data_IF_105521355753
#
_entry.id   IF_105521355753
#
_cell.length_a   1.000
_cell.length_b   1.000
_cell.length_c   1.000
_cell.angle_alpha   90.00
_cell.angle_beta   90.00
_cell.angle_gamma   90.00
#
_symmetry.space_group_name_H-M   'P 1'
#
loop_
_entity.id
_entity.type
_entity.pdbx_description
1 polymer ?
#
# COMPACT_ATOMS: atom_id res chain seq x y z
N UNK A 1 -36.17 25.98 19.31
CA UNK A 1 -36.33 25.57 18.30
C UNK A 1 -34.71 25.76 17.82
N UNK A 2 -33.56 24.93 18.03
CA UNK A 2 -32.46 25.03 17.71
C UNK A 2 -32.02 23.99 17.21
N UNK A 3 -31.37 24.21 15.64
CA UNK A 3 -30.84 23.44 15.04
C UNK A 3 -30.67 22.28 15.17
N UNK A 4 -30.91 20.80 15.27
CA UNK A 4 -30.34 19.32 14.93
C UNK A 4 -29.78 19.15 13.79
N UNK A 5 -29.15 19.95 13.34
CA UNK A 5 -28.11 19.34 12.98
C UNK A 5 -27.08 18.24 12.90
N UNK A 6 -28.03 16.96 12.26
CA UNK A 6 -27.35 15.83 12.89
C UNK A 6 -26.00 15.33 11.89
N UNK A 7 -24.85 15.77 12.54
CA UNK A 7 -23.88 15.80 12.51
C UNK A 7 -23.28 14.48 12.10
N UNK A 8 -22.70 14.21 11.16
CA UNK A 8 -22.39 13.02 10.41
C UNK A 8 -21.50 12.20 11.19
N UNK A 9 -21.29 10.92 11.83
CA UNK A 9 -20.85 10.40 12.17
C UNK A 9 -18.90 10.41 11.69
N UNK A 10 -18.34 10.80 12.64
CA UNK A 10 -17.01 11.08 12.67
C UNK A 10 -16.01 10.02 11.21
N UNK A 11 -15.67 10.16 10.57
CA UNK A 11 -15.29 9.16 9.75
C UNK A 11 -13.34 8.70 10.30
N UNK A 12 -13.65 6.85 10.41
CA UNK A 12 -12.12 6.85 11.21
C UNK A 12 -11.15 6.04 9.86
N UNK A 13 -10.14 7.09 9.17
CA UNK A 13 -9.09 7.00 8.81
C UNK A 13 -8.49 5.82 9.23
N UNK A 14 -7.90 4.73 8.53
CA UNK A 14 -6.30 3.79 8.77
C UNK A 14 -5.72 4.68 7.34
N UNK A 15 -4.68 4.97 8.32
CA UNK A 15 -3.35 5.64 7.14
C UNK A 15 -2.12 5.16 7.73
N UNK A 16 -1.58 4.45 6.50
CA UNK A 16 -0.50 3.17 6.38
C UNK A 16 0.06 3.88 6.00
N UNK A 17 1.36 3.81 6.37
CA UNK A 17 3.17 4.33 5.60
C UNK A 17 3.58 3.92 4.79
N UNK A 18 4.68 4.42 4.19
CA UNK A 18 5.57 3.47 3.89
C UNK A 18 6.94 3.27 5.04
N UNK A 19 7.96 2.39 4.30
CA UNK A 19 8.33 1.67 5.47
C UNK A 19 9.45 0.65 5.27
N UNK A 20 9.18 0.02 3.94
CA UNK A 20 9.72 -1.31 3.74
C UNK A 20 8.89 -2.27 4.45
N UNK A 21 10.43 -2.94 4.96
CA UNK A 21 10.20 -4.39 6.04
C UNK A 21 9.65 -4.05 7.03
N UNK A 22 9.83 -2.41 7.71
CA UNK A 22 9.10 -2.14 9.17
C UNK A 22 7.44 -2.21 8.25
N UNK A 23 7.35 -2.96 7.75
CA UNK A 23 5.48 -2.50 7.38
C UNK A 23 4.60 -3.72 7.60
N UNK A 24 5.26 -4.90 8.45
CA UNK A 24 5.48 -5.91 9.13
C UNK A 24 4.79 -5.58 10.50
N UNK A 25 5.40 -4.72 11.12
CA UNK A 25 5.00 -3.90 12.26
C UNK A 25 3.38 -3.48 12.24
N UNK A 26 3.26 -3.07 10.80
CA UNK A 26 1.72 -2.52 11.00
C UNK A 26 0.64 -3.50 11.16
N UNK A 27 0.55 -5.00 11.10
CA UNK A 27 0.31 -5.56 11.23
C UNK A 27 -0.21 -6.27 12.67
N UNK A 28 0.86 -6.06 13.23
CA UNK A 28 1.11 -6.05 14.58
C UNK A 28 -0.13 -5.10 15.34
N UNK A 29 -0.05 -3.89 14.72
CA UNK A 29 -0.84 -2.61 15.11
C UNK A 29 -2.56 -3.02 14.97
N UNK A 30 -2.78 -3.30 13.34
CA UNK A 30 -3.83 -3.79 13.16
C UNK A 30 -4.41 -4.63 13.75
N UNK A 31 -3.79 -5.94 14.30
CA UNK A 31 -3.85 -6.96 15.54
C UNK A 31 -4.55 -6.12 16.55
N UNK A 32 -4.04 -5.62 17.07
CA UNK A 32 -4.57 -4.32 18.50
C UNK A 32 -5.13 -4.28 18.14
N UNK A 33 -5.31 -3.07 16.95
CA UNK A 33 -6.43 -2.19 17.02
C UNK A 33 -8.45 -3.23 16.63
N UNK A 34 -8.10 -4.18 15.90
CA UNK A 34 -8.95 -4.87 15.80
C UNK A 34 -9.23 -5.77 16.60
N UNK A 35 -8.45 -6.04 17.66
CA UNK A 35 -8.81 -6.96 19.46
C UNK A 35 -9.04 -5.85 19.93
N UNK A 36 -9.27 -4.53 19.91
CA UNK A 36 -10.19 -3.60 20.47
C UNK A 36 -11.30 -3.27 20.09
N UNK A 37 -11.58 -4.01 18.96
CA UNK A 37 -13.11 -2.82 18.13
C UNK A 37 -12.86 -1.87 16.98
N UNK A 38 -11.79 -1.26 17.24
CA UNK A 38 -11.20 -0.27 16.17
C UNK A 38 -11.17 -0.64 14.84
N UNK A 39 -12.48 -0.45 14.41
CA UNK A 39 -12.98 -0.63 12.65
C UNK A 39 -12.70 1.00 12.06
N UNK A 40 -11.45 0.89 10.78
CA UNK A 40 -11.79 1.90 10.08
C UNK A 40 -13.07 2.33 9.05
N UNK A 41 -13.48 3.49 8.58
CA UNK A 41 -13.84 3.94 7.90
C UNK A 41 -14.03 3.82 6.10
N UNK A 42 -12.25 4.47 5.85
CA UNK A 42 -11.58 4.81 4.97
C UNK A 42 -9.84 4.08 5.01
N UNK A 43 -9.78 4.07 4.48
CA UNK A 43 -8.27 3.37 3.83
C UNK A 43 -7.11 4.20 3.28
N UNK A 44 -6.18 4.71 3.81
CA UNK A 44 -5.42 4.99 3.06
C UNK A 44 -3.80 4.52 3.27
N UNK A 45 -2.89 4.33 1.79
CA UNK A 45 -1.79 4.03 2.07
C UNK A 45 -0.64 4.07 1.15
N UNK A 46 0.39 3.96 1.68
CA UNK A 46 1.97 4.44 0.66
C UNK A 46 2.79 2.97 0.96
N UNK A 47 3.25 2.50 -0.24
CA UNK A 47 4.35 1.88 -0.73
C UNK A 47 3.65 0.04 0.47
N UNK A 48 4.45 -0.13 1.16
CA UNK A 48 4.19 -1.48 1.98
C UNK A 48 2.72 -0.76 3.19
N UNK A 49 2.31 0.24 3.24
CA UNK A 49 1.09 0.50 3.79
C UNK A 49 -0.16 0.43 2.46
N UNK A 50 0.28 0.99 1.60
CA UNK A 50 -0.65 0.08 0.21
C UNK A 50 -1.12 -1.17 0.49
N UNK A 51 0.05 -1.86 0.86
CA UNK A 51 0.14 -3.50 0.95
C UNK A 51 -1.25 -3.98 1.64
N UNK A 52 -0.69 -3.49 2.80
CA UNK A 52 -1.51 -3.19 4.38
C UNK A 52 -2.87 -3.27 4.32
N UNK A 53 -3.11 -1.88 3.73
CA UNK A 53 -4.24 -0.90 3.56
C UNK A 53 -5.30 -1.86 2.27
N UNK A 54 -4.52 -1.96 1.28
CA UNK A 54 -5.55 -2.89 0.00
C UNK A 54 -6.17 -4.22 1.11
N UNK A 55 -5.36 -5.17 1.79
CA UNK A 55 -6.01 -6.33 2.28
C UNK A 55 -6.62 -5.86 3.49
N UNK A 56 -6.55 -4.73 4.18
CA UNK A 56 -7.33 -4.30 5.31
C UNK A 56 -8.58 -3.58 4.63
N UNK A 57 -8.77 -3.13 3.38
CA UNK A 57 -9.44 -2.81 2.79
C UNK A 57 -11.07 -3.94 2.20
N UNK A 58 -10.31 -4.39 1.82
CA UNK A 58 -11.23 -5.98 1.42
C UNK A 58 -11.54 -6.94 2.07
N UNK A 59 -10.76 -6.84 3.69
CA UNK A 59 -11.71 -7.23 4.54
C UNK A 59 -11.43 -6.43 5.83
N UNK A 60 -11.88 -5.24 6.91
CA UNK A 60 -11.61 -4.82 7.72
C UNK A 60 -12.02 -5.85 8.86
N UNK A 61 -11.53 -6.60 9.26
CA UNK A 61 -11.81 -7.50 10.29
C UNK A 61 -10.73 -8.19 10.77
N UNK A 62 -10.68 -9.00 12.00
CA UNK A 62 -9.89 -9.48 12.54
C UNK A 62 -9.04 -10.95 11.61
N UNK A 63 -9.91 -11.60 10.36
CA UNK A 63 -9.22 -12.18 9.59
C UNK A 63 -8.02 -11.56 8.59
N UNK A 64 -8.24 -10.27 8.40
CA UNK A 64 -7.38 -10.06 7.37
C UNK A 64 -5.79 -9.77 7.84
N UNK A 65 -5.63 -9.96 9.42
CA UNK A 65 -4.30 -9.58 10.37
C UNK A 65 -3.54 -11.43 9.69
N UNK A 66 -4.27 -12.63 10.24
CA UNK A 66 -3.66 -13.71 9.52
C UNK A 66 -3.36 -13.89 8.02
N UNK A 67 -4.41 -13.20 7.25
CA UNK A 67 -3.61 -13.10 6.05
C UNK A 67 -2.47 -12.30 5.78
N UNK A 68 -2.33 -11.17 6.08
CA UNK A 68 -1.11 -10.15 6.24
C UNK A 68 -0.19 -11.04 6.32
N UNK A 69 -0.35 -11.75 7.70
CA UNK A 69 0.53 -12.39 8.17
C UNK A 69 1.70 -13.20 7.43
N UNK A 70 0.51 -13.93 6.64
CA UNK A 70 0.89 -14.87 5.45
C UNK A 70 1.50 -14.36 4.42
N UNK A 71 1.08 -13.41 3.74
CA UNK A 71 1.34 -12.36 2.86
C UNK A 71 3.01 -11.74 3.06
N UNK A 72 3.15 -11.30 4.81
CA UNK A 72 4.65 -11.04 5.14
C UNK A 72 5.82 -11.81 5.05
N UNK A 73 5.04 -13.14 5.23
CA UNK A 73 6.13 -14.27 5.66
C UNK A 73 6.38 -14.56 4.22
N UNK A 74 5.18 -14.44 2.93
CA UNK A 74 5.46 -14.65 1.79
C UNK A 74 6.07 -14.14 1.36
N UNK A 75 6.68 -12.81 1.32
CA UNK A 75 7.36 -11.69 0.95
C UNK A 75 8.57 -11.76 1.46
N UNK A 76 8.72 -12.27 2.49
CA UNK A 76 10.11 -12.83 3.43
C UNK A 76 10.96 -13.69 2.18
N UNK A 77 10.31 -14.96 2.17
CA UNK A 77 11.01 -15.87 1.81
C UNK A 77 11.16 -15.94 0.42
N UNK A 78 10.35 -15.04 -0.44
CA UNK A 78 10.74 -14.42 -1.79
C UNK A 78 11.87 -13.53 -1.87
N UNK A 79 12.25 -12.83 -0.58
CA UNK A 79 13.28 -12.43 -0.57
C UNK A 79 12.79 -10.50 -1.18
N UNK A 80 11.91 -10.37 -0.69
CA UNK A 80 11.50 -9.22 -1.13
C UNK A 80 11.60 -8.19 -0.05
N UNK A 81 12.28 -6.84 -0.04
CA UNK A 81 12.78 -6.15 0.84
C UNK A 81 13.93 -6.86 1.70
N UNK A 82 14.54 -7.71 1.52
CA UNK A 82 15.49 -8.51 2.37
C UNK A 82 17.31 -7.89 2.18
N UNK A 83 16.84 -6.78 1.40
CA UNK A 83 18.39 -6.33 0.79
C UNK A 83 19.34 -5.21 1.56
N UNK A 84 20.53 -5.96 2.22
CA UNK A 84 21.05 -5.13 2.42
C UNK A 84 22.19 -3.96 1.82
N UNK A 85 22.03 -2.79 1.97
CA UNK A 85 22.71 -1.68 1.25
C UNK A 85 24.28 -1.87 0.51
N UNK A 86 24.79 -2.92 1.37
CA UNK A 86 26.13 -3.39 0.36
C UNK A 86 26.04 -4.42 -0.86
N UNK A 87 24.74 -5.18 -0.64
CA UNK A 87 24.26 -5.61 -1.52
C UNK A 87 24.28 -5.40 -3.12
N UNK A 88 23.02 -4.22 -2.64
CA UNK A 88 23.19 -3.04 -3.74
C UNK A 88 24.11 -2.17 -4.69
N UNK A 89 25.63 -2.47 -4.23
CA UNK A 89 26.65 -1.72 -5.06
C UNK A 89 27.29 -3.15 -5.83
N UNK A 90 27.26 -4.46 -5.43
CA UNK A 90 27.87 -5.52 -6.08
C UNK A 90 27.38 -5.71 -7.18
N UNK A 91 26.12 -5.47 -7.18
CA UNK A 91 24.74 -6.05 -8.16
C UNK A 91 24.56 -4.60 -9.34
N UNK A 92 24.62 -3.44 -9.04
CA UNK A 92 25.01 -2.22 -10.32
C UNK A 92 26.07 -2.55 -10.95
N UNK A 93 27.04 -3.25 -10.86
CA UNK A 93 28.27 -3.86 -12.03
C UNK A 93 27.38 -4.95 -12.97
N UNK A 94 26.60 -5.81 -12.52
CA UNK A 94 26.37 -6.90 -13.34
C UNK A 94 25.29 -7.05 -14.40
N UNK A 95 23.78 -6.15 -14.20
CA UNK A 95 23.13 -6.14 -15.30
C UNK A 95 21.94 -5.12 -15.17
N UNK A 96 21.60 -4.52 -16.08
CA UNK A 96 20.58 -3.31 -15.46
C UNK A 96 19.65 -2.64 -15.41
N UNK A 97 19.72 -1.54 -14.93
CA UNK A 97 18.23 -0.86 -14.09
C UNK A 97 17.42 -1.14 -13.13
N UNK A 98 17.15 -2.81 -12.50
CA UNK A 98 16.11 -2.93 -11.85
C UNK A 98 16.56 -4.55 -10.77
N UNK A 99 16.82 -4.24 -9.66
CA UNK A 99 17.46 -5.46 -8.90
C UNK A 99 16.35 -6.53 -8.49
N UNK A 100 15.14 -7.05 -8.64
CA UNK A 100 13.92 -7.58 -8.43
C UNK A 100 12.88 -7.60 -9.69
N UNK A 101 12.46 -8.67 -9.98
CA UNK A 101 11.58 -8.34 -10.82
C UNK A 101 10.12 -8.59 -9.92
N UNK A 102 9.00 -7.66 -10.89
CA UNK A 102 7.77 -7.48 -10.06
C UNK A 102 6.97 -8.86 -10.03
N UNK A 103 7.47 -9.74 -10.67
CA UNK A 103 6.62 -10.67 -10.70
C UNK A 103 6.02 -11.60 -9.25
N UNK A 104 7.15 -11.98 -8.62
CA UNK A 104 7.00 -12.57 -7.38
C UNK A 104 5.97 -11.57 -6.34
N UNK A 105 6.04 -10.03 -6.27
CA UNK A 105 5.33 -9.14 -5.16
C UNK A 105 4.04 -9.03 -6.07
N UNK A 106 3.97 -9.29 -7.84
CA UNK A 106 2.63 -9.19 -7.97
C UNK A 106 1.73 -10.35 -7.60
N UNK A 107 2.45 -11.73 -8.17
CA UNK A 107 1.55 -13.10 -7.57
C UNK A 107 1.26 -13.15 -6.34
N UNK A 108 2.03 -12.85 -5.23
CA UNK A 108 1.68 -13.02 -3.60
C UNK A 108 0.19 -11.57 -3.70
N UNK A 109 0.69 -10.53 -4.35
CA UNK A 109 -0.74 -9.67 -4.15
C UNK A 109 -2.09 -10.23 -4.80
N UNK A 110 -2.05 -10.97 -6.03
CA UNK A 110 -2.78 -11.40 -6.98
C UNK A 110 -3.80 -12.85 -5.74
N UNK A 111 -2.64 -13.77 -5.19
CA UNK A 111 -2.77 -14.64 -4.37
C UNK A 111 -3.93 -14.27 -3.23
N UNK A 112 -3.29 -13.18 -2.18
CA UNK A 112 -4.18 -12.73 -1.02
C UNK A 112 -4.89 -11.72 -1.09
N UNK A 113 -4.90 -11.38 -2.16
CA UNK A 113 -6.54 -9.84 -2.50
C UNK A 113 -7.59 -10.61 -2.98
N UNK A 114 -8.75 -10.47 -2.47
CA UNK A 114 -9.57 -11.66 -3.11
C UNK A 114 -10.55 -10.38 -3.55
N UNK A 115 -10.03 -9.49 -4.58
CA UNK A 115 -10.81 -8.85 -5.53
C UNK A 115 -9.56 -8.08 -6.48
N UNK A 116 -10.43 -7.77 -7.74
CA UNK A 116 -9.03 -7.21 -8.68
C UNK A 116 -9.34 -6.36 -8.73
N UNK A 117 -10.20 -5.18 -8.11
CA UNK A 117 -10.53 -3.63 -8.63
C UNK A 117 -10.62 -3.18 -7.16
N UNK A 118 -10.11 -1.51 -7.43
CA UNK A 118 -10.22 -0.73 -6.41
C UNK A 118 -11.47 -0.76 -5.91
N UNK A 119 -12.45 -0.47 -6.75
CA UNK A 119 -13.85 -0.14 -6.39
C UNK A 119 -14.79 -1.17 -6.02
N UNK A 120 -14.04 -3.00 -5.75
CA UNK A 120 -14.93 -3.79 -5.48
C UNK A 120 -14.73 -4.18 -4.11
N UNK A 121 -13.45 -2.72 -3.65
CA UNK A 121 -13.03 -3.50 -1.84
C UNK A 121 -14.19 -3.16 -0.91
N UNK A 122 -14.56 -3.93 0.64
CA UNK A 122 -15.62 -3.72 1.15
C UNK A 122 -15.20 -2.42 2.02
N UNK A 123 -14.24 -1.52 1.50
CA UNK A 123 -14.15 -0.24 2.43
C UNK A 123 -13.36 0.72 0.90
N UNK A 124 -13.78 2.42 1.49
CA UNK A 124 -12.91 3.21 0.37
C UNK A 124 -11.16 2.95 0.20
N UNK A 125 -11.04 2.65 -0.50
CA UNK A 125 -9.20 2.61 -0.77
C UNK A 125 -8.43 3.86 -1.29
N UNK A 126 -7.49 4.04 -1.46
CA UNK A 126 -6.96 5.35 -1.61
C UNK A 126 -5.04 4.72 -1.56
N UNK A 127 -4.64 4.89 -2.92
CA UNK A 127 -2.56 4.26 -2.57
C UNK A 127 -2.15 6.09 -3.24
N UNK A 128 -0.97 6.05 -2.88
CA UNK A 128 0.14 6.78 -4.06
C UNK A 128 0.98 6.29 -4.52
N UNK A 129 1.13 7.11 -5.62
CA UNK A 129 2.59 6.55 -6.09
C UNK A 129 2.97 8.18 -6.74
N UNK A 130 4.54 8.50 -6.86
CA UNK A 130 5.02 9.51 -7.38
C UNK A 130 4.86 9.36 -9.07
N UNK A 131 3.64 10.13 -9.93
CA UNK A 131 4.31 9.95 -11.47
C UNK A 131 5.47 10.67 -11.81
N UNK A 132 6.22 9.86 -12.39
CA UNK A 132 7.69 10.36 -13.07
C UNK A 132 6.99 11.88 -14.55
N UNK A 133 5.79 11.88 -15.31
CA UNK A 133 6.22 12.73 -16.32
C UNK A 133 5.45 14.14 -15.63
N UNK A 134 5.03 13.98 -14.23
CA UNK A 134 4.29 15.52 -13.53
C UNK A 134 5.00 15.44 -12.46
N UNK A 135 6.40 14.79 -12.09
CA UNK A 135 6.75 14.86 -10.64
C UNK A 135 5.86 15.34 -9.69
N UNK A 136 4.67 14.83 -9.53
CA UNK A 136 3.31 14.65 -8.79
C UNK A 136 3.05 13.53 -7.87
N UNK A 137 2.27 13.97 -6.78
CA UNK A 137 1.79 12.62 -6.61
C UNK A 137 0.35 12.28 -7.59
N UNK A 138 0.71 10.76 -7.67
CA UNK A 138 -1.03 10.27 -7.98
C UNK A 138 -1.60 9.30 -7.45
N UNK A 139 -2.99 9.30 -7.35
CA UNK A 139 -3.80 9.09 -6.41
C UNK A 139 -4.20 7.97 -6.75
N UNK A 140 -3.99 6.99 -6.53
CA UNK A 140 -5.12 5.47 -6.98
C UNK A 140 -6.54 5.67 -6.39
N UNK A 141 -7.75 5.57 -6.79
CA UNK A 141 -8.86 5.56 -6.49
C UNK A 141 -9.95 4.62 -7.17
N UNK A 142 -9.66 3.91 -8.18
CA UNK A 142 -10.30 3.18 -8.98
C UNK A 142 -9.44 2.21 -10.16
N UNK A 143 -9.84 1.37 -10.13
CA UNK A 143 -9.08 1.04 -11.30
C UNK A 143 -8.24 -0.68 -10.73
N UNK A 144 -7.37 -1.42 -11.44
CA UNK A 144 -6.90 -2.82 -11.36
C UNK A 144 -6.16 -2.39 -9.77
N UNK A 145 -6.61 -3.20 -8.71
CA UNK A 145 -5.93 -2.97 -7.63
C UNK A 145 -4.54 -3.39 -7.23
N UNK A 146 -4.04 -4.47 -7.95
CA UNK A 146 -2.65 -4.79 -7.83
C UNK A 146 -1.52 -3.89 -8.46
N UNK A 147 -2.04 -3.37 -9.96
CA UNK A 147 -1.39 -2.16 -10.38
C UNK A 147 -1.13 -1.13 -9.80
N UNK A 148 -1.87 -0.89 -9.33
CA UNK A 148 -2.05 0.64 -8.19
C UNK A 148 -0.65 0.20 -7.33
N UNK A 149 -1.41 -0.66 -6.43
CA UNK A 149 -0.56 -1.09 -5.19
C UNK A 149 1.19 -1.57 -6.09
N UNK A 150 1.36 -2.37 -6.81
CA UNK A 150 2.54 -2.14 -7.12
C UNK A 150 3.20 -1.19 -7.63
N UNK A 151 2.44 0.03 -8.63
CA UNK A 151 2.94 1.75 -8.31
C UNK A 151 3.06 2.14 -7.69
N UNK A 152 2.52 1.92 -6.38
CA UNK A 152 2.23 2.90 -4.91
C UNK A 152 3.95 2.38 -4.08
N UNK A 153 4.56 0.85 -4.64
CA UNK A 153 5.87 -0.22 -4.01
C UNK A 153 6.94 0.29 -5.32
N UNK A 154 6.70 0.28 -6.21
CA UNK A 154 8.15 0.51 -7.13
C UNK A 154 8.94 2.01 -6.82
N UNK A 155 9.88 1.19 -5.71
CA UNK A 155 11.31 1.66 -5.14
C UNK A 155 12.01 1.57 -5.89
N UNK A 156 12.59 3.38 -6.09
CA UNK A 156 13.90 3.31 -7.41
C UNK A 156 15.30 2.24 -6.72
N UNK A 157 15.73 1.67 -8.00
CA UNK A 157 16.68 0.87 -7.52
C UNK A 157 16.11 -0.71 -7.04
N UNK A 158 15.10 -0.71 -6.67
CA UNK A 158 14.81 -1.89 -5.99
C UNK A 158 14.09 -2.47 -6.99
N UNK A 159 12.96 -2.07 -7.66
CA UNK A 159 11.65 -2.76 -8.59
C UNK A 159 11.80 -1.46 -9.86
N UNK A 160 11.44 -1.71 -10.82
CA UNK A 160 10.99 -1.04 -12.49
C UNK A 160 10.00 -0.29 -12.18
N UNK A 161 10.24 1.32 -12.73
CA UNK A 161 8.60 1.78 -12.48
C UNK A 161 7.41 0.65 -13.39
N UNK A 162 6.78 0.90 -12.86
CA UNK A 162 5.31 0.78 -13.54
C UNK A 162 4.87 1.54 -14.56
N UNK A 163 3.97 0.91 -14.91
CA UNK A 163 3.99 1.63 -16.27
C UNK A 163 1.89 1.42 -16.46
N UNK A 164 1.34 2.09 -16.38
CA UNK A 164 0.10 2.58 -16.51
C UNK A 164 -0.71 3.50 -17.16
N UNK A 165 -1.69 3.32 -17.99
CA UNK A 165 -2.48 4.57 -18.47
C UNK A 165 -1.34 5.46 -19.18
N UNK A 166 -0.27 5.08 -19.83
CA UNK A 166 0.45 5.90 -20.41
C UNK A 166 2.04 6.81 -19.75
N UNK A 167 1.34 6.77 -18.31
CA UNK A 167 2.35 7.02 -17.26
C UNK A 167 3.50 6.13 -16.72
N UNK A 168 4.63 6.71 -15.95
CA UNK A 168 5.55 5.77 -14.96
C UNK A 168 5.04 6.17 -13.44
N UNK A 169 5.11 5.28 -12.93
CA UNK A 169 4.53 5.35 -11.62
C UNK A 169 6.32 4.43 -10.72
N UNK A 170 6.21 5.42 -9.76
CA UNK A 170 7.58 4.61 -9.06
C UNK A 170 6.67 5.20 -7.54
N UNK A 171 7.69 4.49 -6.04
CA UNK A 171 7.09 4.16 -4.41
C UNK A 171 6.42 5.86 -4.42
N UNK A 172 5.23 5.88 -3.74
CA UNK A 172 5.01 6.92 -3.04
C UNK A 172 5.48 7.36 -2.08
N UNK A 173 6.58 6.70 -1.24
CA UNK A 173 7.46 7.32 -0.45
C UNK A 173 7.69 9.00 -0.54
N UNK A 174 8.28 8.60 -2.18
CA UNK A 174 8.62 9.99 -2.67
C UNK A 174 8.24 11.41 -2.60
N UNK A 175 7.10 11.06 -2.66
CA UNK A 175 5.84 12.58 -2.77
C UNK A 175 5.18 12.63 -1.44
N UNK A 176 4.70 11.64 -0.58
CA UNK A 176 4.06 11.15 0.79
C UNK A 176 4.23 9.69 0.99
N UNK A 177 5.01 10.23 1.92
CA UNK A 177 5.37 8.57 3.05
C UNK A 177 4.41 8.24 4.03
N UNK A 178 3.72 9.37 4.76
CA UNK A 178 2.92 9.26 5.66
C UNK A 178 1.38 10.01 5.10
N UNK A 179 0.56 9.61 4.41
CA UNK A 179 -0.85 9.96 3.68
C UNK A 179 -1.49 10.91 4.51
N UNK A 180 -1.99 11.08 6.08
CA UNK A 180 -2.43 12.00 6.74
C UNK A 180 -2.96 13.18 6.38
N UNK A 181 -2.74 13.99 5.45
CA UNK A 181 -2.96 14.71 5.21
C UNK A 181 -4.17 14.47 3.75
N UNK A 182 -4.07 13.79 2.89
CA UNK A 182 -5.28 12.94 2.14
C UNK A 182 -6.19 12.54 3.28
N UNK A 183 -6.22 11.66 4.41
CA UNK A 183 -7.22 11.53 5.06
C UNK A 183 -7.73 12.65 5.61
N UNK A 184 -7.52 13.61 6.11
CA UNK A 184 -8.00 14.48 6.48
C UNK A 184 -8.85 15.56 5.92
N UNK A 185 -8.54 15.94 4.22
CA UNK A 185 -9.14 16.30 2.82
C UNK A 185 -10.26 15.23 2.55
N UNK A 186 -10.41 14.09 3.43
CA UNK A 186 -11.54 12.82 2.68
C UNK A 186 -12.74 12.90 3.86
N UNK A 187 -12.51 13.81 4.95
CA UNK A 187 -13.41 13.94 6.10
C UNK A 187 -13.32 12.85 7.11
#
# INVERSE_FOLDING_TARGET
MEDSRTARPPIRAFVLGGGGALGAYEVGMLKALFAAGVHPDLVVGTSVGAINGAAVAADPSRASVARLADLWTGLGRAGVFSGSLLGRLGTAVRSGTHLYHPAPLRDLLCTHLPVTRIEALALPFQCVAARIEQAAEHWFTAGPLVDAVLASCAVPGLLPPVRLDGGHYVDGGLVNSIPVGRAVALG
#
